data_IF_173620255970
#
_entry.id   IF_173620255970
#
_cell.length_a   1.000
_cell.length_b   1.000
_cell.length_c   1.000
_cell.angle_alpha   90.00
_cell.angle_beta   90.00
_cell.angle_gamma   90.00
#
_symmetry.space_group_name_H-M   'P 1'
#
loop_
_entity.id
_entity.type
_entity.pdbx_description
1 polymer ?
#
# COMPACT_ATOMS: atom_id res chain seq x y z
N UNK A 1 30.95 -29.85 -6.73
CA UNK A 1 29.60 -28.38 -6.04
C UNK A 1 29.91 -27.93 -4.92
N UNK A 2 30.32 -28.12 -3.77
CA UNK A 2 31.02 -27.78 -2.17
C UNK A 2 31.55 -26.41 -2.98
N UNK A 3 32.63 -26.46 -3.86
CA UNK A 3 33.80 -25.61 -4.13
C UNK A 3 33.29 -24.53 -5.09
N UNK A 4 32.36 -25.33 -6.08
CA UNK A 4 31.57 -23.91 -6.79
C UNK A 4 30.51 -23.17 -5.79
N UNK A 5 29.67 -23.53 -5.01
CA UNK A 5 29.32 -22.99 -3.62
C UNK A 5 30.23 -21.35 -3.07
N UNK A 6 31.11 -22.21 -2.54
CA UNK A 6 31.75 -21.51 -1.74
C UNK A 6 32.58 -20.51 -2.62
N UNK A 7 32.89 -20.82 -3.94
CA UNK A 7 33.60 -19.47 -4.95
C UNK A 7 32.69 -18.54 -5.73
N UNK A 8 31.29 -19.11 -5.43
CA UNK A 8 29.78 -18.43 -6.32
C UNK A 8 29.15 -18.55 -5.24
N UNK A 9 29.01 -17.86 -4.31
CA UNK A 9 28.22 -18.17 -2.93
C UNK A 9 26.90 -16.88 -3.87
N UNK A 10 26.80 -16.06 -4.30
CA UNK A 10 25.71 -15.27 -4.84
C UNK A 10 24.73 -15.84 -5.92
N UNK A 11 25.71 -16.87 -6.72
CA UNK A 11 23.99 -17.51 -7.63
C UNK A 11 23.82 -18.94 -7.11
N UNK A 12 23.95 -19.12 -5.84
CA UNK A 12 23.69 -20.34 -4.90
C UNK A 12 22.76 -19.92 -3.94
N UNK A 13 21.82 -18.42 -4.18
CA UNK A 13 20.49 -18.90 -2.92
C UNK A 13 19.72 -19.23 -2.72
N UNK A 14 19.51 -19.84 -1.42
CA UNK A 14 18.24 -20.62 -1.14
C UNK A 14 17.02 -19.91 -0.51
N UNK A 15 15.82 -20.31 -1.27
CA UNK A 15 14.69 -19.63 -0.74
C UNK A 15 14.67 -19.40 1.03
N UNK A 16 14.60 -17.82 1.40
CA UNK A 16 13.95 -17.71 2.75
C UNK A 16 12.42 -18.23 3.12
N UNK A 17 12.69 -18.55 4.47
CA UNK A 17 11.54 -19.37 5.17
C UNK A 17 11.20 -18.46 6.19
N UNK A 18 10.17 -18.64 7.07
CA UNK A 18 9.40 -17.99 8.19
C UNK A 18 10.56 -18.58 9.47
N UNK A 19 11.14 -19.61 9.30
CA UNK A 19 11.90 -20.33 10.08
C UNK A 19 13.02 -19.32 9.89
N UNK A 20 13.78 -19.10 9.04
CA UNK A 20 14.82 -18.62 8.90
C UNK A 20 14.83 -17.18 9.83
N UNK A 21 13.76 -16.63 9.90
CA UNK A 21 13.30 -14.94 10.53
C UNK A 21 13.50 -15.31 11.86
N UNK A 22 12.58 -16.65 12.26
CA UNK A 22 12.60 -16.88 13.72
C UNK A 22 13.73 -17.74 14.59
N UNK A 23 14.64 -17.97 13.27
CA UNK A 23 16.22 -18.46 14.14
C UNK A 23 17.03 -17.50 14.41
N UNK A 24 16.82 -17.34 15.96
CA UNK A 24 17.54 -16.37 16.78
C UNK A 24 19.04 -16.34 16.28
N UNK A 25 19.50 -17.28 15.86
CA UNK A 25 21.11 -17.16 15.64
C UNK A 25 21.43 -16.05 14.59
N UNK A 26 20.42 -16.05 13.72
CA UNK A 26 20.30 -15.56 12.45
C UNK A 26 20.55 -13.72 12.54
N UNK A 27 20.87 -12.64 11.84
CA UNK A 27 21.18 -11.49 12.62
C UNK A 27 19.64 -10.71 11.26
N UNK A 28 19.01 -10.09 11.75
CA UNK A 28 17.67 -8.98 11.01
C UNK A 28 18.13 -7.78 11.47
N UNK A 29 18.32 -7.30 10.18
CA UNK A 29 18.38 -5.41 10.55
C UNK A 29 17.31 -4.82 9.54
N UNK A 30 17.00 -3.80 10.53
CA UNK A 30 15.78 -2.78 9.91
C UNK A 30 16.35 -1.00 9.45
N UNK A 31 15.82 -0.81 8.45
CA UNK A 31 16.52 0.47 7.97
C UNK A 31 15.66 1.45 8.60
N UNK A 32 15.80 2.85 8.66
CA UNK A 32 15.17 3.66 8.76
C UNK A 32 13.49 4.28 8.48
N UNK A 33 13.46 3.50 7.45
CA UNK A 33 12.27 3.58 6.53
C UNK A 33 10.92 2.47 7.45
N UNK A 34 11.48 1.40 7.75
CA UNK A 34 10.28 0.59 8.66
C UNK A 34 10.37 0.54 10.06
N UNK A 35 11.16 1.86 10.77
CA UNK A 35 10.79 2.56 11.71
C UNK A 35 9.95 3.89 11.70
N UNK A 36 10.17 4.56 10.84
CA UNK A 36 9.25 5.41 10.36
C UNK A 36 8.08 4.96 9.64
N UNK A 37 7.97 4.03 8.85
CA UNK A 37 6.39 3.47 8.24
C UNK A 37 5.56 3.43 9.42
N UNK A 38 5.79 2.90 10.72
CA UNK A 38 5.25 2.83 11.49
C UNK A 38 3.94 3.60 12.22
N UNK A 39 5.07 4.99 12.09
CA UNK A 39 4.41 5.96 12.59
C UNK A 39 3.58 6.61 12.06
N UNK A 40 2.91 5.85 10.37
CA UNK A 40 2.32 6.85 9.64
C UNK A 40 1.18 5.81 9.41
N UNK A 41 1.93 4.45 9.85
CA UNK A 41 0.40 2.99 9.40
C UNK A 41 -0.77 3.43 10.39
N UNK A 42 -1.90 3.17 9.88
CA UNK A 42 -2.89 3.04 10.84
C UNK A 42 -2.63 2.45 11.90
N UNK A 43 -3.45 1.99 13.35
CA UNK A 43 -2.99 1.78 14.46
C UNK A 43 -2.86 0.23 14.77
N UNK A 44 -3.61 -0.64 14.04
CA UNK A 44 -3.96 -1.98 14.19
C UNK A 44 -2.61 -2.22 13.46
N UNK A 45 -2.91 -1.88 12.68
CA UNK A 45 -1.23 -2.46 11.16
C UNK A 45 0.20 -2.08 12.22
N UNK A 46 -0.15 -0.58 12.33
CA UNK A 46 1.29 -0.31 13.19
C UNK A 46 1.80 -1.00 14.20
N UNK A 47 0.21 -1.95 15.20
CA UNK A 47 0.59 -2.90 16.49
C UNK A 47 1.78 -3.89 15.86
N UNK A 48 0.90 -4.75 14.51
CA UNK A 48 1.13 -5.56 13.71
C UNK A 48 2.75 -5.80 13.54
N UNK A 49 3.48 -4.74 13.39
CA UNK A 49 4.53 -4.11 12.99
C UNK A 49 5.28 -3.68 13.96
N UNK A 50 4.87 -3.27 15.03
CA UNK A 50 5.59 -3.52 16.67
C UNK A 50 5.51 -4.97 16.60
N UNK A 51 4.70 -5.76 17.18
CA UNK A 51 4.84 -7.15 17.41
C UNK A 51 5.68 -7.98 17.09
N UNK A 52 5.55 -8.08 15.46
CA UNK A 52 6.71 -8.25 14.31
C UNK A 52 7.95 -7.99 15.03
N UNK A 53 8.16 -6.83 15.81
CA UNK A 53 9.78 -6.59 15.81
C UNK A 53 10.26 -7.29 17.40
N UNK A 54 9.05 -7.01 18.30
CA UNK A 54 8.98 -8.06 19.86
C UNK A 54 9.40 -9.62 19.37
N UNK A 55 8.86 -10.40 18.06
CA UNK A 55 8.63 -11.49 18.23
C UNK A 55 10.04 -12.15 17.46
N UNK A 56 11.04 -10.86 16.83
CA UNK A 56 12.28 -11.27 16.68
C UNK A 56 12.91 -10.67 17.49
N UNK A 57 12.81 -10.49 18.77
CA UNK A 57 14.09 -9.22 19.38
C UNK A 57 15.12 -9.74 19.99
N UNK A 58 15.37 -11.15 19.70
CA UNK A 58 16.65 -11.60 19.75
C UNK A 58 17.52 -11.55 18.62
N UNK A 59 16.86 -11.87 17.61
CA UNK A 59 17.84 -11.46 16.51
C UNK A 59 17.79 -10.30 15.73
N UNK A 60 17.14 -9.33 16.14
CA UNK A 60 17.29 -7.80 15.34
C UNK A 60 18.13 -6.66 16.33
N UNK A 61 18.81 -6.36 15.41
CA UNK A 61 19.63 -5.52 15.17
C UNK A 61 19.08 -3.87 14.25
N UNK A 62 19.41 -2.81 15.23
CA UNK A 62 19.08 -1.57 14.63
C UNK A 62 20.62 -0.42 14.41
N UNK A 63 21.26 -0.55 13.65
CA UNK A 63 22.45 0.33 13.61
C UNK A 63 22.15 1.60 14.52
N UNK A 64 23.25 2.01 14.80
CA UNK A 64 23.33 3.70 15.39
C UNK A 64 22.45 4.61 14.53
N UNK A 65 23.02 4.59 13.67
CA UNK A 65 22.54 5.26 12.20
C UNK A 65 20.99 5.52 12.14
N UNK A 66 20.92 4.34 11.59
CA UNK A 66 18.93 3.91 11.53
C UNK A 66 18.42 4.33 12.93
N UNK A 67 19.03 4.18 14.18
CA UNK A 67 17.90 4.90 15.22
C UNK A 67 18.32 6.50 14.78
N UNK A 68 19.18 6.82 14.71
CA UNK A 68 19.38 8.54 14.77
C UNK A 68 18.37 9.14 14.27
N UNK A 69 18.62 8.74 12.50
CA UNK A 69 17.83 9.03 11.12
C UNK A 69 15.87 8.77 11.78
N UNK A 70 15.92 7.74 12.17
CA UNK A 70 14.61 7.85 13.02
C UNK A 70 14.04 9.28 13.90
N UNK A 71 14.93 9.23 14.98
CA UNK A 71 15.12 10.48 15.82
C UNK A 71 14.80 11.79 14.96
N UNK A 72 15.22 11.92 14.19
CA UNK A 72 15.25 13.13 13.41
C UNK A 72 14.34 13.25 12.63
N UNK A 73 14.01 12.14 11.90
CA UNK A 73 12.53 12.54 10.93
C UNK A 73 11.03 12.04 11.93
N UNK A 74 11.06 11.33 12.83
CA UNK A 74 10.00 10.93 13.63
C UNK A 74 8.65 11.81 13.95
N UNK A 75 9.50 13.36 14.29
CA UNK A 75 8.25 14.24 13.94
C UNK A 75 7.57 14.71 13.18
N UNK A 76 8.30 14.97 12.19
CA UNK A 76 8.13 15.09 10.62
C UNK A 76 7.12 14.15 10.21
N UNK A 77 7.20 13.00 10.20
CA UNK A 77 6.13 11.47 9.90
C UNK A 77 5.10 11.87 10.46
N UNK A 78 4.86 12.15 12.11
CA UNK A 78 3.86 12.05 12.93
C UNK A 78 2.97 13.66 12.45
N UNK A 79 3.76 14.88 12.81
CA UNK A 79 3.41 15.75 11.57
C UNK A 79 2.56 15.42 10.38
N UNK A 80 2.88 14.99 9.36
CA UNK A 80 2.68 14.66 7.80
C UNK A 80 1.28 13.23 7.97
N UNK A 81 1.38 12.17 9.74
CA UNK A 81 -0.24 11.60 9.21
C UNK A 81 -1.14 12.63 9.85
N UNK A 82 -0.70 13.53 10.79
CA UNK A 82 -1.97 14.34 11.29
C UNK A 82 -1.98 15.29 9.93
N UNK A 83 -1.83 15.81 9.09
CA UNK A 83 -2.07 16.42 7.81
C UNK A 83 -2.51 16.01 6.96
N UNK A 84 -2.88 14.26 6.94
CA UNK A 84 -3.07 13.25 5.77
C UNK A 84 -4.61 13.76 6.25
N UNK A 85 -4.40 13.06 7.67
CA UNK A 85 -5.84 13.03 8.61
C UNK A 85 -6.56 13.96 8.07
N UNK A 86 -6.21 15.33 8.33
CA UNK A 86 -6.96 16.49 8.16
C UNK A 86 -7.46 16.91 6.80
N UNK A 87 -6.70 16.79 5.79
CA UNK A 87 -6.94 16.73 4.47
C UNK A 87 -7.60 15.69 3.72
N UNK A 88 -7.69 14.33 4.37
CA UNK A 88 -9.08 13.66 4.03
C UNK A 88 -10.15 13.85 4.65
N UNK A 89 -10.39 14.25 5.86
CA UNK A 89 -11.13 14.87 6.85
C UNK A 89 -12.11 16.19 5.61
N UNK A 90 -11.36 16.80 5.39
CA UNK A 90 -11.52 17.98 4.55
C UNK A 90 -12.25 17.66 3.01
N UNK A 91 -11.62 16.73 2.61
CA UNK A 91 -12.07 16.49 1.40
C UNK A 91 -13.29 15.32 1.26
N UNK A 92 -13.36 14.67 2.58
CA UNK A 92 -15.10 14.36 2.75
C UNK A 92 -15.78 14.79 2.87
N UNK A 93 -15.60 15.79 3.99
CA UNK A 93 -16.46 17.34 4.61
C UNK A 93 -16.98 17.65 2.85
N UNK A 94 -16.03 18.03 2.39
CA UNK A 94 -16.15 18.75 0.62
C UNK A 94 -17.16 17.88 0.23
N UNK A 95 -17.15 16.31 -0.24
CA UNK A 95 -17.77 15.59 -0.67
C UNK A 95 -18.84 15.65 -0.28
N UNK A 96 -19.57 15.50 1.04
CA UNK A 96 -20.56 15.76 1.66
C UNK A 96 -21.58 16.93 1.23
N UNK A 97 -20.64 17.54 1.55
CA UNK A 97 -20.94 19.23 0.82
C UNK A 97 -22.08 18.94 -0.01
N UNK A 98 -21.38 18.86 -1.08
CA UNK A 98 -21.46 19.14 -2.69
C UNK A 98 -22.69 17.82 -2.83
N UNK A 99 -22.45 16.72 -2.20
CA UNK A 99 -23.92 16.15 -2.67
C UNK A 99 -24.92 16.28 -1.77
N UNK A 100 -25.16 17.19 -0.73
CA UNK A 100 -25.87 18.16 -0.21
C UNK A 100 -26.06 19.43 -0.98
N UNK A 101 -26.03 19.97 -1.93
CA UNK A 101 -25.88 21.02 -2.62
C UNK A 101 -26.11 20.38 -3.65
N UNK A 102 -26.20 19.25 -4.33
CA UNK A 102 -26.40 18.81 -5.46
C UNK A 102 -28.17 18.56 -5.34
N UNK A 103 -27.82 17.72 -3.99
CA UNK A 103 -29.82 17.08 -3.76
C UNK A 103 -30.39 18.72 -3.49
N UNK A 104 -29.86 19.91 -3.26
CA UNK A 104 -30.68 20.88 -2.90
C UNK A 104 -31.00 22.25 -3.91
N UNK A 105 -30.09 21.47 -5.16
CA UNK A 105 -30.26 22.05 -6.39
C UNK A 105 -30.84 21.58 -7.40
N UNK A 106 -31.36 20.50 -7.84
CA UNK A 106 -32.06 19.95 -8.67
C UNK A 106 -33.45 20.83 -8.60
N UNK A 107 -33.33 21.54 -9.69
CA UNK A 107 -34.86 21.92 -10.59
C UNK A 107 -35.04 20.79 -10.85
N UNK A 108 -34.92 19.58 -11.40
CA UNK A 108 -35.95 19.12 -11.60
C UNK A 108 -36.53 17.93 -10.46
N UNK A 109 -36.30 18.04 -9.46
CA UNK A 109 -37.14 17.57 -7.76
C UNK A 109 -38.34 18.45 -7.21
N UNK A 110 -38.51 20.05 -8.64
CA UNK A 110 -39.03 20.83 -7.70
C UNK A 110 -40.07 20.72 -8.42
N UNK A 111 -40.60 19.50 -9.19
CA UNK A 111 -41.93 19.18 -9.76
C UNK A 111 -42.48 18.36 -8.67
N UNK A 112 -41.63 18.04 -7.65
CA UNK A 112 -42.51 16.83 -6.36
C UNK A 112 -42.53 17.42 -4.80
N UNK A 113 -42.12 18.80 -4.66
CA UNK A 113 -41.46 19.72 -3.48
C UNK A 113 -42.92 19.52 -2.72
N UNK A 114 -44.62 19.15 -3.04
CA UNK A 114 -44.86 18.69 -2.19
C UNK A 114 -45.31 17.38 -1.32
N UNK A 115 -43.81 16.43 -1.60
CA UNK A 115 -44.05 15.39 -0.99
C UNK A 115 -42.98 15.59 0.41
N UNK A 116 -43.78 15.46 1.53
CA UNK A 116 -42.89 15.98 2.94
C UNK A 116 -41.63 14.52 2.73
N UNK A 117 -41.99 13.40 2.07
CA UNK A 117 -40.72 11.92 1.83
C UNK A 117 -39.44 13.20 1.36
N UNK A 118 -39.38 13.76 0.64
CA UNK A 118 -38.35 14.61 0.23
C UNK A 118 -37.66 14.89 1.16
N UNK A 119 -38.60 15.88 1.68
CA UNK A 119 -37.94 17.21 2.76
C UNK A 119 -37.22 16.05 3.74
N UNK A 120 -38.10 15.06 4.26
CA UNK A 120 -37.04 13.87 5.18
C UNK A 120 -35.68 13.43 4.74
N UNK A 121 -35.86 13.10 3.30
CA UNK A 121 -34.64 12.23 2.91
C UNK A 121 -33.52 13.10 2.82
N UNK A 122 -33.57 14.98 2.59
CA UNK A 122 -32.76 15.57 2.85
C UNK A 122 -32.28 15.87 4.27
N UNK A 123 -33.48 16.12 5.44
CA UNK A 123 -33.18 16.33 6.57
C UNK A 123 -32.30 15.18 7.09
N UNK A 124 -32.62 13.73 6.74
CA UNK A 124 -31.69 12.49 6.85
C UNK A 124 -30.16 12.51 6.54
N UNK A 125 -30.43 13.02 5.61
CA UNK A 125 -28.68 13.66 4.76
C UNK A 125 -28.26 14.42 5.73
N UNK A 126 -28.54 15.77 6.31
CA UNK A 126 -27.91 16.72 6.80
C UNK A 126 -27.84 15.97 8.10
N UNK A 127 -28.13 15.06 8.80
CA UNK A 127 -28.56 14.64 9.82
C UNK A 127 -27.32 13.81 10.00
N UNK A 128 -27.20 12.76 9.08
CA UNK A 128 -26.09 11.96 9.06
C UNK A 128 -24.85 12.35 8.85
N UNK A 129 -24.90 13.61 8.08
CA UNK A 129 -23.53 14.60 7.48
C UNK A 129 -23.38 14.89 8.71
N UNK A 130 -23.68 15.01 9.97
CA UNK A 130 -23.62 16.23 10.80
C UNK A 130 -22.61 15.35 12.12
N UNK A 131 -23.63 14.09 12.15
CA UNK A 131 -23.23 13.17 12.84
C UNK A 131 -21.94 12.03 12.59
N UNK A 132 -21.89 12.03 11.33
CA UNK A 132 -20.24 11.82 10.93
C UNK A 132 -19.26 12.23 10.75
N UNK A 133 -19.49 13.61 10.98
CA UNK A 133 -18.82 14.48 10.67
C UNK A 133 -18.11 14.59 12.11
N UNK A 134 -18.83 14.91 13.02
CA UNK A 134 -18.90 14.94 14.27
C UNK A 134 -18.23 13.67 15.42
N UNK A 135 -18.29 12.05 14.80
CA UNK A 135 -18.22 10.80 15.30
C UNK A 135 -16.67 11.03 14.39
N UNK A 136 -16.36 11.17 13.53
CA UNK A 136 -14.68 11.09 12.55
C UNK A 136 -14.24 12.04 13.27
N UNK A 137 -14.50 13.11 13.41
CA UNK A 137 -13.44 14.45 14.00
C UNK A 137 -13.34 13.89 16.23
N UNK A 138 -13.83 13.49 16.38
CA UNK A 138 -13.74 12.78 17.14
C UNK A 138 -13.18 11.49 17.67
N UNK A 139 -13.19 10.40 17.03
CA UNK A 139 -12.39 9.44 16.59
C UNK A 139 -10.94 9.80 16.63
N UNK A 140 -10.60 11.10 15.44
CA UNK A 140 -9.06 11.09 15.08
C UNK A 140 -8.80 12.08 16.26
N UNK A 141 -9.24 12.78 16.86
CA UNK A 141 -8.43 13.25 17.95
C UNK A 141 -7.98 12.74 19.22
N UNK A 142 -9.40 11.81 20.18
CA UNK A 142 -8.87 11.30 21.24
C UNK A 142 -8.90 9.65 21.05
N UNK A 143 -9.40 8.64 20.84
CA UNK A 143 -9.20 6.84 20.78
C UNK A 143 -7.91 6.92 20.18
N UNK A 144 -7.56 7.23 18.92
CA UNK A 144 -6.33 7.02 18.24
C UNK A 144 -5.41 7.53 18.98
N UNK A 145 -5.17 8.44 19.82
CA UNK A 145 -3.60 9.31 20.49
C UNK A 145 -3.47 8.39 21.53
N UNK A 146 -4.13 7.71 22.62
CA UNK A 146 -3.85 6.67 23.56
C UNK A 146 -2.89 5.68 23.15
N UNK A 147 -3.51 5.02 22.26
CA UNK A 147 -3.36 3.66 21.53
C UNK A 147 -1.54 4.21 20.46
N UNK A 148 -1.74 4.98 19.46
CA UNK A 148 -0.30 5.45 19.28
C UNK A 148 0.70 5.93 20.23
N UNK A 149 0.00 6.57 20.97
CA UNK A 149 1.24 6.67 22.23
C UNK A 149 2.14 5.17 23.16
N UNK A 150 0.97 3.98 23.05
CA UNK A 150 1.54 2.70 23.90
C UNK A 150 2.38 2.50 23.02
N UNK A 151 2.37 2.61 21.69
CA UNK A 151 2.78 1.75 20.44
C UNK A 151 3.63 2.19 20.06
N UNK A 152 3.75 3.85 20.13
CA UNK A 152 4.96 4.61 20.14
C UNK A 152 6.32 4.11 21.68
N UNK A 153 5.68 4.21 22.68
CA UNK A 153 6.34 3.16 23.94
C UNK A 153 6.99 2.45 23.56
N UNK A 154 6.21 1.39 22.79
CA UNK A 154 6.87 -0.54 22.51
C UNK A 154 7.63 -0.13 21.56
N UNK A 155 7.78 1.04 20.51
CA UNK A 155 8.78 1.05 19.51
C UNK A 155 9.95 1.44 20.18
N UNK A 156 10.14 2.31 21.07
CA UNK A 156 11.21 3.14 21.79
C UNK A 156 11.59 2.34 22.47
N UNK A 157 10.84 1.24 23.31
CA UNK A 157 11.59 0.22 23.78
C UNK A 157 12.39 -0.63 22.97
N UNK A 158 11.93 -1.51 22.35
CA UNK A 158 12.65 -2.52 21.21
C UNK A 158 13.86 -1.62 20.78
N UNK A 159 13.60 -0.67 20.16
CA UNK A 159 14.59 0.45 19.49
C UNK A 159 16.00 -0.12 20.96
N UNK A 160 15.53 0.53 21.91
CA UNK A 160 16.75 0.86 22.96
C UNK A 160 17.39 -0.98 23.51
N UNK A 161 16.26 -1.87 23.29
CA UNK A 161 17.10 -2.66 23.23
C UNK A 161 17.72 -3.35 22.19
N UNK A 162 17.87 -2.97 20.98
CA UNK A 162 18.66 -3.73 20.00
C UNK A 162 19.55 -2.04 19.24
N UNK A 163 19.57 -1.16 19.84
CA UNK A 163 20.67 -0.39 19.05
C UNK A 163 21.84 -0.66 18.89
N UNK A 164 22.84 -0.40 17.91
CA UNK A 164 24.27 -0.39 17.85
C UNK A 164 24.64 0.47 18.53
N UNK A 165 26.26 0.04 18.91
CA UNK A 165 26.75 1.48 19.26
C UNK A 165 27.16 2.66 18.83
N UNK A 166 27.24 3.42 19.37
CA UNK A 166 27.41 4.99 19.37
C UNK A 166 29.05 4.41 18.38
N UNK A 167 28.68 5.46 17.02
CA UNK A 167 30.40 5.51 16.11
C UNK A 167 31.06 6.25 16.96
N UNK A 168 32.40 6.23 16.54
CA UNK A 168 33.62 6.86 16.70
C UNK A 168 33.69 7.89 15.47
N UNK A 169 34.07 9.26 15.53
CA UNK A 169 33.95 10.36 14.37
C UNK A 169 35.23 9.29 13.40
N UNK A 170 36.49 9.00 13.82
CA UNK A 170 37.21 8.50 13.09
C UNK A 170 36.80 7.36 11.96
N UNK A 171 35.95 6.41 12.64
CA UNK A 171 35.48 5.83 11.79
C UNK A 171 34.45 6.36 10.81
N UNK A 172 33.87 7.20 10.79
CA UNK A 172 32.92 7.58 10.55
C UNK A 172 33.79 8.22 9.09
N UNK A 173 34.78 8.85 9.15
CA UNK A 173 35.93 9.30 8.42
C UNK A 173 36.14 8.32 7.23
N UNK A 174 36.72 7.60 8.11
CA UNK A 174 37.34 6.10 7.52
C UNK A 174 36.19 5.78 5.95
N UNK A 175 35.14 5.85 6.51
CA UNK A 175 33.98 5.04 5.73
C UNK A 175 33.72 6.17 4.72
N UNK A 176 33.63 7.65 4.71
CA UNK A 176 33.50 8.51 3.65
C UNK A 176 34.29 8.72 3.04
N UNK A 177 36.01 8.37 2.99
CA UNK A 177 36.94 8.30 2.23
C UNK A 177 36.42 7.29 1.68
N UNK A 178 36.20 5.88 2.07
CA UNK A 178 36.11 4.98 1.17
C UNK A 178 34.82 5.64 0.53
N UNK A 179 33.33 5.63 0.78
CA UNK A 179 33.06 6.39 -0.39
C UNK A 179 33.24 7.17 -1.41
N UNK A 180 34.00 8.07 -0.88
CA UNK A 180 33.99 9.04 -2.69
C UNK A 180 34.89 8.01 -3.88
N UNK A 181 35.71 6.85 -3.54
CA UNK A 181 35.83 5.77 -4.44
C UNK A 181 35.08 5.02 -4.71
N UNK A 182 34.33 4.45 -3.95
CA UNK A 182 33.08 3.71 -4.37
C UNK A 182 31.83 4.57 -5.38
N UNK A 183 31.65 5.51 -4.69
CA UNK A 183 30.64 6.42 -5.52
C UNK A 183 31.07 6.87 -6.97
N UNK A 184 32.41 7.06 -7.17
CA UNK A 184 33.15 7.21 -8.40
C UNK A 184 33.15 5.66 -9.16
N UNK A 185 33.18 4.73 -8.93
CA UNK A 185 33.23 3.13 -8.97
C UNK A 185 31.53 2.44 -9.44
N UNK A 186 30.78 3.41 -8.80
CA UNK A 186 29.24 2.50 -8.50
C UNK A 186 29.24 1.64 -7.99
N UNK A 187 30.48 0.82 -7.00
CA UNK A 187 30.32 0.30 -6.25
C UNK A 187 28.80 0.17 -4.34
N UNK A 188 28.17 -0.67 -4.56
CA UNK A 188 27.19 -0.01 -3.86
C UNK A 188 27.53 -0.54 -2.18
N UNK A 189 27.02 0.20 -1.06
CA UNK A 189 25.84 0.98 -1.68
C UNK A 189 25.60 2.40 -1.24
N UNK A 190 24.80 3.03 -1.85
CA UNK A 190 24.51 4.64 -1.79
C UNK A 190 25.22 5.28 -2.97
N UNK A 191 25.65 4.87 -3.65
CA UNK A 191 26.35 5.74 -5.09
C UNK A 191 25.05 6.37 -5.40
N UNK A 192 23.52 6.03 -5.84
CA UNK A 192 22.30 6.17 -6.03
C UNK A 192 22.27 8.17 -5.30
N UNK A 193 22.89 8.10 -3.86
CA UNK A 193 22.48 9.07 -3.20
C UNK A 193 23.59 10.24 -3.27
N UNK A 194 24.50 10.00 -4.32
CA UNK A 194 25.45 10.45 -4.12
C UNK A 194 25.55 12.36 -4.22
N UNK A 195 23.77 12.57 -5.03
CA UNK A 195 24.04 14.34 -5.27
C UNK A 195 23.33 14.64 -3.89
N UNK A 196 23.29 14.03 -2.47
CA UNK A 196 22.69 14.24 -1.49
C UNK A 196 23.74 15.16 -0.69
N UNK A 197 22.94 16.50 -0.56
CA UNK A 197 23.61 17.68 0.03
C UNK A 197 23.22 17.23 1.58
N UNK A 198 24.41 17.95 2.33
CA UNK A 198 24.12 18.11 4.20
C UNK A 198 24.82 17.42 4.83
N UNK A 199 25.22 18.00 6.14
CA UNK A 199 26.14 17.31 6.86
C UNK A 199 25.00 16.91 8.29
N UNK A 200 24.88 16.36 8.90
CA UNK A 200 24.02 16.44 10.02
C UNK A 200 25.31 15.51 11.12
N UNK A 201 25.25 16.47 12.30
CA UNK A 201 25.90 16.53 13.88
C UNK A 201 24.86 16.09 14.54
N UNK A 202 25.18 15.04 15.49
CA UNK A 202 24.61 14.57 16.55
C UNK A 202 25.79 14.10 17.92
N UNK A 203 25.73 14.54 19.04
CA UNK A 203 26.55 14.22 20.20
C UNK A 203 28.13 13.79 19.91
N UNK A 204 28.39 14.49 19.09
CA UNK A 204 30.21 14.65 18.83
C UNK A 204 30.42 13.67 17.67
N UNK A 205 29.39 13.07 16.58
CA UNK A 205 29.37 12.53 15.53
C UNK A 205 29.09 13.52 14.56
N UNK A 206 29.46 13.83 13.56
CA UNK A 206 29.25 14.28 12.00
C UNK A 206 29.58 13.63 10.99
N UNK A 207 28.58 13.68 9.88
CA UNK A 207 28.64 12.75 8.92
C UNK A 207 27.98 13.50 7.57
N UNK A 208 28.16 13.15 6.19
CA UNK A 208 27.37 13.63 5.25
C UNK A 208 26.27 12.45 4.95
N UNK A 209 25.12 13.15 4.62
CA UNK A 209 24.15 12.17 4.24
C UNK A 209 24.31 11.60 3.17
N UNK A 210 24.84 12.04 2.41
CA UNK A 210 24.80 11.12 1.07
C UNK A 210 25.56 9.59 1.48
N UNK A 211 26.96 9.29 2.43
CA UNK A 211 27.11 8.17 2.97
C UNK A 211 26.22 7.50 3.70
N UNK A 212 25.15 8.04 4.34
CA UNK A 212 24.17 7.18 5.56
C UNK A 212 24.14 5.68 4.82
N UNK A 213 23.65 5.29 3.80
CA UNK A 213 23.12 4.02 3.65
C UNK A 213 25.18 3.14 3.66
N UNK A 214 26.20 4.00 3.02
CA UNK A 214 27.38 3.18 3.31
C UNK A 214 27.53 2.75 4.50
N UNK A 215 27.58 4.25 5.26
CA UNK A 215 27.86 4.04 7.00
C UNK A 215 27.18 2.61 7.33
N UNK A 216 25.60 2.35 7.38
CA UNK A 216 25.14 1.77 7.38
C UNK A 216 25.13 0.27 7.32
N UNK A 217 25.33 0.14 6.32
CA UNK A 217 26.31 -1.37 5.65
C UNK A 217 27.63 -1.46 6.28
N UNK A 218 28.49 -0.30 6.40
CA UNK A 218 29.96 -0.90 7.08
C UNK A 218 29.32 -1.42 8.82
N UNK A 219 27.97 -0.83 9.14
CA UNK A 219 27.95 -1.41 10.84
C UNK A 219 27.21 -2.84 10.43
N UNK A 220 26.30 -2.61 9.50
CA UNK A 220 26.00 -4.55 9.27
C UNK A 220 27.30 -5.08 8.91
N UNK A 221 28.54 -5.00 8.29
CA UNK A 221 29.49 -5.83 8.39
C UNK A 221 29.92 -6.32 9.26
N UNK A 222 30.36 -5.54 10.12
CA UNK A 222 31.24 -5.51 11.53
C UNK A 222 30.09 -6.36 12.41
N UNK A 223 28.62 -5.89 12.70
CA UNK A 223 28.37 -6.38 13.56
C UNK A 223 27.60 -8.21 12.85
N UNK A 224 27.75 -8.68 11.57
CA UNK A 224 27.57 -9.90 11.49
C UNK A 224 29.09 -10.69 11.68
N UNK A 225 30.26 -9.88 11.64
CA UNK A 225 31.38 -10.09 11.55
C UNK A 225 31.73 -10.93 13.50
N UNK A 226 31.25 -10.03 13.89
CA UNK A 226 30.91 -10.20 15.75
C UNK A 226 30.00 -11.15 16.29
N UNK A 227 28.83 -11.43 15.07
CA UNK A 227 28.18 -12.55 15.56
C UNK A 227 28.85 -13.74 15.03
N UNK A 228 29.35 -14.91 15.97
CA UNK A 228 29.98 -16.17 15.16
C UNK A 228 28.56 -17.09 14.46
N UNK A 229 27.45 -16.85 15.25
CA UNK A 229 26.35 -18.05 15.08
C UNK A 229 25.65 -17.61 13.97
N UNK A 230 24.79 -18.27 13.07
CA UNK A 230 23.93 -18.18 12.23
C UNK A 230 24.58 -17.67 10.67
N UNK A 231 23.77 -18.25 9.72
CA UNK A 231 24.51 -18.22 8.49
C UNK A 231 24.06 -17.29 7.59
N UNK A 232 22.85 -16.56 7.96
CA UNK A 232 22.04 -15.01 6.99
C UNK A 232 21.81 -14.11 7.75
N UNK A 233 21.86 -12.99 7.01
CA UNK A 233 21.85 -11.91 7.41
C UNK A 233 20.79 -11.34 6.33
N UNK A 234 19.62 -10.64 7.50
CA UNK A 234 18.28 -10.65 6.55
C UNK A 234 17.93 -8.96 6.38
N UNK A 235 18.36 -7.77 5.52
CA UNK A 235 18.37 -6.43 5.68
C UNK A 235 16.49 -6.12 5.41
N UNK A 236 16.08 -5.32 6.02
CA UNK A 236 14.91 -4.72 5.74
C UNK A 236 14.68 -3.68 5.60
N UNK A 237 14.28 -3.35 3.92
CA UNK A 237 14.24 -2.39 3.85
C UNK A 237 13.18 -2.14 2.27
N UNK A 238 12.25 -0.88 2.07
CA UNK A 238 11.63 -0.85 0.94
C UNK A 238 12.64 -0.14 -0.12
N UNK A 239 13.54 0.61 -0.12
CA UNK A 239 14.21 0.96 -0.82
C UNK A 239 14.78 -0.12 -1.98
N UNK A 240 14.68 -1.32 -1.70
CA UNK A 240 15.40 -2.61 -2.78
C UNK A 240 13.95 -2.34 -3.86
N UNK A 241 13.06 -2.36 -3.39
CA UNK A 241 11.75 -1.72 -4.36
C UNK A 241 11.70 -0.69 -5.34
N UNK A 242 12.45 0.30 -4.94
CA UNK A 242 12.64 1.59 -5.86
C UNK A 242 12.81 1.42 -7.28
N UNK A 243 12.20 2.15 -8.17
CA UNK A 243 12.81 2.30 -9.21
C UNK A 243 13.78 3.01 -9.74
N UNK A 244 14.27 3.73 -8.71
CA UNK A 244 15.08 4.97 -8.48
C UNK A 244 17.05 4.55 -7.52
N UNK A 245 16.72 3.51 -6.99
CA UNK A 245 17.58 2.60 -6.77
C UNK A 245 17.99 1.61 -7.01
N UNK A 246 19.29 1.09 -8.12
CA UNK A 246 19.96 0.49 -8.62
C UNK A 246 21.14 -0.46 -7.58
N UNK A 247 21.13 -0.23 -6.77
CA UNK A 247 22.68 -0.40 -5.57
C UNK A 247 22.29 -1.84 -5.04
N UNK A 248 21.19 -1.53 -4.18
CA UNK A 248 20.62 -2.59 -3.44
C UNK A 248 20.38 -3.99 -3.96
N UNK A 249 19.77 -3.95 -5.46
CA UNK A 249 18.97 -5.39 -5.94
C UNK A 249 19.62 -5.25 -7.09
N UNK A 250 19.76 -6.78 -7.56
CA UNK A 250 20.57 -7.11 -8.85
C UNK A 250 18.77 -7.45 -10.12
N UNK A 251 18.98 -6.70 -10.74
CA UNK A 251 17.41 -6.86 -11.82
C UNK A 251 17.75 -6.94 -12.88
N UNK A 252 17.48 -8.44 -13.64
CA UNK A 252 17.91 -8.95 -14.80
C UNK A 252 16.30 -8.53 -15.66
N UNK A 253 16.52 -8.02 -17.16
CA UNK A 253 14.94 -7.72 -17.69
C UNK A 253 13.62 -7.90 -17.20
N UNK A 254 14.11 -6.58 -16.24
CA UNK A 254 12.98 -6.26 -15.61
C UNK A 254 12.22 -7.18 -14.66
N UNK A 255 12.59 -8.33 -14.18
CA UNK A 255 12.77 -9.37 -13.29
C UNK A 255 14.03 -8.66 -11.45
N UNK A 256 13.25 -8.51 -10.73
CA UNK A 256 14.06 -8.90 -9.73
C UNK A 256 14.74 -10.38 -8.96
N UNK A 257 15.91 -10.27 -9.34
CA UNK A 257 16.62 -11.12 -9.11
C UNK A 257 17.56 -11.53 -7.33
N UNK A 258 17.50 -10.64 -7.13
CA UNK A 258 17.91 -10.81 -5.41
C UNK A 258 18.92 -9.88 -4.84
N UNK A 259 19.41 -9.79 -3.94
CA UNK A 259 20.49 -8.51 -3.49
C UNK A 259 21.67 -8.63 -4.63
N UNK A 260 22.00 -7.36 -4.68
CA UNK A 260 23.20 -6.74 -5.22
C UNK A 260 24.47 -7.93 -4.81
N UNK A 261 25.32 -8.33 -6.21
CA UNK A 261 26.40 -8.98 -6.07
C UNK A 261 26.98 -8.90 -5.60
N UNK A 262 27.49 -7.53 -5.54
CA UNK A 262 28.63 -7.14 -4.92
C UNK A 262 28.71 -6.93 -2.73
N UNK A 263 27.38 -6.54 -2.69
CA UNK A 263 26.77 -6.83 -1.36
C UNK A 263 26.95 -8.29 -0.58
N UNK A 264 26.50 -9.04 -1.40
CA UNK A 264 26.32 -10.05 -1.20
C UNK A 264 27.63 -11.20 -1.15
N UNK A 265 28.85 -10.77 -2.19
CA UNK A 265 29.91 -11.29 -2.03
C UNK A 265 30.97 -10.47 -0.97
N UNK A 266 30.80 -8.92 -0.58
CA UNK A 266 31.46 -8.14 0.53
C UNK A 266 31.08 -8.74 1.55
N UNK A 267 29.50 -8.84 1.86
CA UNK A 267 29.10 -9.65 2.95
C UNK A 267 29.83 -11.17 3.68
N UNK A 268 29.46 -11.97 2.52
CA UNK A 268 30.14 -12.92 2.32
C UNK A 268 31.60 -13.33 2.92
N UNK A 269 32.32 -12.77 2.14
CA UNK A 269 33.62 -12.81 2.21
C UNK A 269 34.17 -12.07 3.96
N UNK A 270 33.53 -11.43 4.46
CA UNK A 270 33.66 -10.64 5.77
C UNK A 270 33.26 -11.55 6.80
N UNK A 271 32.00 -12.19 6.70
CA UNK A 271 31.32 -13.30 7.72
C UNK A 271 30.76 -14.67 7.42
N UNK A 272 31.31 -15.07 6.20
CA UNK A 272 30.90 -15.89 6.00
C UNK A 272 28.93 -16.53 5.74
N UNK A 273 28.42 -15.31 5.98
CA UNK A 273 27.00 -15.10 6.26
C UNK A 273 26.45 -14.90 4.71
N UNK A 274 24.91 -15.58 4.58
CA UNK A 274 24.15 -15.12 3.28
C UNK A 274 23.54 -13.89 3.67
N UNK A 275 23.38 -13.18 2.49
CA UNK A 275 22.86 -12.03 2.47
C UNK A 275 21.21 -12.01 2.04
N UNK A 276 20.30 -11.51 2.71
CA UNK A 276 18.97 -11.90 2.33
C UNK A 276 18.41 -9.87 2.46
N UNK A 277 17.50 -9.63 1.13
CA UNK A 277 16.99 -7.90 1.32
C UNK A 277 15.83 -8.62 1.30
N UNK A 278 14.18 -8.02 2.40
CA UNK A 278 12.96 -8.34 2.32
C UNK A 278 12.92 -7.17 2.55
N UNK A 279 11.09 -6.53 2.03
CA UNK A 279 10.42 -4.91 2.06
C UNK A 279 10.37 -4.98 3.57
N UNK A 280 9.77 -4.56 4.13
CA UNK A 280 8.83 -3.93 4.86
C UNK A 280 7.97 -5.03 5.79
N UNK A 281 6.48 -4.77 4.68
CA UNK A 281 5.12 -5.63 4.67
C UNK A 281 5.79 -7.21 4.44
N UNK A 282 6.47 -7.59 3.84
CA UNK A 282 6.97 -9.15 3.71
C UNK A 282 7.35 -9.38 5.21
N UNK A 283 8.16 -8.97 5.87
CA UNK A 283 9.04 -9.33 7.17
C UNK A 283 7.10 -9.87 7.99
N UNK A 284 6.64 -8.28 8.11
CA UNK A 284 5.55 -8.25 9.08
C UNK A 284 4.69 -9.33 8.75
N UNK A 285 4.52 -9.97 7.21
CA UNK A 285 3.09 -11.00 6.83
C UNK A 285 4.26 -12.20 7.07
N UNK A 286 4.96 -12.19 6.79
CA UNK A 286 6.03 -13.74 7.40
C UNK A 286 5.82 -14.20 8.74
N UNK A 287 5.62 -13.23 9.57
CA UNK A 287 5.51 -13.11 10.90
C UNK A 287 3.54 -13.29 11.70
N UNK A 288 2.66 -12.07 11.26
CA UNK A 288 2.02 -12.14 11.68
C UNK A 288 0.68 -12.42 10.87
N UNK A 289 0.75 -12.92 9.77
CA UNK A 289 -0.23 -13.19 8.84
C UNK A 289 -1.02 -11.96 8.14
N UNK A 290 -0.66 -10.49 7.33
CA UNK A 290 -1.50 -9.77 6.98
C UNK A 290 -2.87 -9.72 6.39
N UNK A 291 -4.11 -9.89 6.71
CA UNK A 291 -5.18 -9.83 5.45
C UNK A 291 -4.92 -8.78 4.27
N UNK A 292 -5.80 -9.35 2.93
CA UNK A 292 -5.73 -8.48 1.92
C UNK A 292 -6.23 -7.00 2.17
N UNK A 293 -7.04 -6.83 2.92
CA UNK A 293 -7.49 -5.37 3.15
C UNK A 293 -6.49 -4.53 3.82
N UNK A 294 -5.27 -5.35 5.07
CA UNK A 294 -4.54 -4.84 5.38
C UNK A 294 -3.23 -4.60 4.18
N UNK A 295 -3.05 -5.36 3.35
CA UNK A 295 -1.80 -5.66 2.67
C UNK A 295 -2.55 -4.10 1.77
N UNK A 296 -3.64 -3.80 1.40
CA UNK A 296 -4.39 -2.71 0.31
C UNK A 296 -3.95 -1.63 1.19
N UNK A 297 -4.25 -1.20 2.53
CA UNK A 297 -4.44 -0.28 3.37
C UNK A 297 -2.89 0.08 3.02
N UNK A 298 -1.68 -0.52 3.20
CA UNK A 298 -0.50 -0.37 3.70
C UNK A 298 0.27 0.41 2.11
N UNK A 299 -0.43 -0.51 1.05
CA UNK A 299 -0.18 0.25 -0.33
C UNK A 299 -0.74 1.24 -0.69
N UNK A 300 -2.14 1.46 -0.36
CA UNK A 300 -2.53 3.16 -0.61
C UNK A 300 -1.80 4.07 0.54
N UNK A 301 -1.39 3.85 1.13
CA UNK A 301 -0.98 4.71 2.50
C UNK A 301 0.60 5.03 1.10
N UNK A 302 1.26 3.88 0.61
CA UNK A 302 3.01 4.50 0.09
C UNK A 302 2.63 4.91 -1.03
N UNK A 303 1.27 4.99 -1.62
CA UNK A 303 1.03 5.57 -2.62
C UNK A 303 0.71 6.75 -3.18
N UNK A 304 0.01 7.30 -1.88
CA UNK A 304 -0.60 8.45 -0.96
C UNK A 304 -2.27 8.29 -1.51
N UNK A 305 -3.08 7.45 -2.28
CA UNK A 305 -3.72 6.65 -2.68
C UNK A 305 -4.52 7.13 -1.58
N UNK A 306 -5.74 7.87 -1.28
CA UNK A 306 -6.38 7.97 -0.64
C UNK A 306 -7.73 7.80 -1.63
N UNK A 307 -7.58 6.37 -1.45
CA UNK A 307 -9.40 5.51 -2.00
C UNK A 307 -10.00 5.79 -0.89
N UNK A 308 -11.54 6.11 -1.68
CA UNK A 308 -12.51 6.00 -0.29
C UNK A 308 -13.37 4.58 -1.46
N UNK A 309 -12.91 3.30 -1.44
CA UNK A 309 -13.90 2.03 -2.01
C UNK A 309 -15.01 2.03 -1.26
N UNK A 310 -16.07 1.93 -1.37
CA UNK A 310 -17.78 1.72 -1.21
C UNK A 310 -17.54 0.19 -0.87
N UNK A 311 -17.70 -0.17 0.61
CA UNK A 311 -18.05 -1.16 0.61
C UNK A 311 -18.59 -2.28 -0.71
N UNK A 312 -17.97 -3.33 -0.80
CA UNK A 312 -18.58 -4.10 -1.97
C UNK A 312 -19.82 -4.76 -1.52
N UNK A 313 -20.97 -4.62 -0.56
CA UNK A 313 -22.15 -4.67 0.20
C UNK A 313 -23.10 -3.65 -0.43
N UNK A 314 -22.82 -2.21 -0.51
CA UNK A 314 -22.92 -0.93 -1.01
C UNK A 314 -23.22 -0.75 -2.38
N UNK A 315 -21.99 -0.94 -2.96
CA UNK A 315 -22.25 -1.40 -4.63
C UNK A 315 -23.15 -2.84 -5.00
N UNK A 316 -23.12 -3.79 -4.06
CA UNK A 316 -24.08 -4.62 -4.96
C UNK A 316 -25.83 -4.29 -4.58
N UNK A 317 -26.03 -3.65 -3.48
CA UNK A 317 -26.91 -3.14 -3.60
C UNK A 317 -27.76 -1.53 -4.04
N UNK A 318 -26.57 -1.09 -5.00
CA UNK A 318 -26.81 -0.16 -6.07
C UNK A 318 -27.05 -0.87 -7.03
N UNK A 319 -25.97 -1.70 -7.44
CA UNK A 319 -26.79 -2.66 -8.72
C UNK A 319 -27.70 -2.98 -8.93
N UNK A 320 -28.08 -4.00 -7.54
CA UNK A 320 -29.80 -4.29 -6.92
C UNK A 320 -30.65 -3.58 -7.69
N UNK A 321 -30.68 -2.40 -7.00
CA UNK A 321 -31.86 -1.12 -7.03
C UNK A 321 -31.66 -0.75 -8.63
N UNK A 322 -30.92 -0.50 -9.10
CA UNK A 322 -30.52 0.03 -10.23
C UNK A 322 -31.47 -1.60 -11.47
N UNK A 323 -31.32 -2.33 -11.12
CA UNK A 323 -31.82 -3.27 -11.76
C UNK A 323 -33.35 -3.50 -11.62
N UNK A 324 -34.11 -3.42 -10.17
CA UNK A 324 -35.24 -2.85 -10.08
C UNK A 324 -35.65 -1.64 -10.74
N UNK A 325 -35.26 -0.76 -10.85
CA UNK A 325 -35.78 0.29 -11.39
C UNK A 325 -35.71 0.47 -13.10
N UNK A 326 -34.60 -0.69 -14.11
CA UNK A 326 -34.89 -1.13 -15.44
C UNK A 326 -35.96 -1.52 -15.46
N UNK A 327 -36.59 -2.74 -14.49
CA UNK A 327 -37.25 -3.79 -14.70
C UNK A 327 -38.85 -3.20 -14.53
N UNK A 328 -39.04 -2.16 -13.60
CA UNK A 328 -40.16 -1.07 -13.72
C UNK A 328 -40.02 -0.17 -15.16
N UNK A 329 -38.94 0.38 -15.50
CA UNK A 329 -39.21 1.16 -16.55
C UNK A 329 -39.46 0.76 -17.98
N UNK A 330 -40.41 1.37 -18.47
CA UNK A 330 -41.13 1.33 -19.89
C UNK A 330 -40.16 1.71 -20.73
N UNK A 331 -39.46 3.02 -20.79
CA UNK A 331 -39.10 3.96 -21.43
C UNK A 331 -37.70 3.13 -22.07
N UNK A 332 -37.29 3.70 -23.02
CA UNK A 332 -35.95 3.06 -23.73
C UNK A 332 -35.02 3.35 -23.06
N UNK A 333 -34.70 4.54 -22.13
CA UNK A 333 -33.52 4.07 -21.27
C UNK A 333 -33.38 3.26 -20.36
N UNK A 334 -32.15 3.33 -20.43
CA UNK A 334 -31.35 2.10 -19.13
C UNK A 334 -30.43 2.90 -18.50
N UNK A 335 -30.44 2.28 -17.17
CA UNK A 335 -29.97 3.08 -16.41
C UNK A 335 -28.64 1.92 -15.61
N UNK A 336 -27.70 2.25 -15.76
CA UNK A 336 -26.07 1.51 -15.25
C UNK A 336 -25.26 1.97 -14.30
N UNK A 337 -24.62 1.61 -13.32
CA UNK A 337 -23.45 2.71 -12.87
C UNK A 337 -22.38 1.94 -13.47
N UNK A 338 -21.76 3.07 -13.85
CA UNK A 338 -20.37 3.46 -14.15
C UNK A 338 -18.97 2.93 -14.12
N UNK A 339 -18.00 3.31 -14.90
CA UNK A 339 -16.01 2.71 -14.00
C UNK A 339 -16.14 3.61 -12.64
N UNK A 340 -16.76 5.18 -12.56
CA UNK A 340 -16.76 5.93 -11.42
C UNK A 340 -17.82 5.64 -10.30
N UNK A 341 -18.15 3.97 -10.63
CA UNK A 341 -18.99 3.77 -9.94
C UNK A 341 -20.73 5.41 -9.16
N UNK A 342 -20.72 6.10 -10.96
CA UNK A 342 -21.80 6.99 -10.62
C UNK A 342 -22.91 5.68 -11.49
N UNK A 343 -24.32 6.86 -11.30
CA UNK A 343 -25.81 6.35 -11.69
C UNK A 343 -25.58 7.11 -12.95
N UNK A 344 -25.51 6.36 -13.95
CA UNK A 344 -25.29 7.23 -15.67
C UNK A 344 -26.83 6.49 -15.89
N UNK A 345 -27.17 7.03 -17.25
CA UNK A 345 -28.31 6.52 -18.18
C UNK A 345 -27.75 6.81 -20.04
N UNK A 346 -28.61 5.52 -20.69
CA UNK A 346 -28.34 5.53 -22.05
C UNK A 346 -29.52 5.43 -22.34
N UNK A 347 -29.97 6.40 -23.49
CA UNK A 347 -31.60 6.32 -24.27
C UNK A 347 -31.19 5.55 -25.35
N UNK A 348 -31.41 4.34 -25.25
CA UNK A 348 -31.30 3.13 -26.73
C UNK A 348 -31.68 3.30 -28.30
N UNK A 349 -33.07 4.61 -27.73
CA UNK A 349 -33.68 4.96 -29.26
C UNK A 349 -32.73 6.22 -29.85
N UNK A 350 -31.98 7.08 -29.05
CA UNK A 350 -31.09 7.97 -29.60
C UNK A 350 -30.07 7.60 -30.18
N UNK A 351 -29.45 6.36 -29.94
CA UNK A 351 -28.30 5.60 -30.41
C UNK A 351 -28.38 4.95 -31.39
N UNK A 352 -27.71 5.61 -32.84
CA UNK A 352 -27.74 4.53 -33.70
C UNK A 352 -27.40 2.89 -33.83
N UNK A 353 -28.20 2.44 -34.64
CA UNK A 353 -27.92 0.75 -34.29
C UNK A 353 -26.66 0.11 -34.69
N UNK A 354 -25.53 0.78 -35.05
CA UNK A 354 -24.37 0.29 -35.39
C UNK A 354 -23.64 0.25 -34.14
N UNK A 355 -23.91 1.64 -33.85
CA UNK A 355 -23.46 1.87 -32.69
C UNK A 355 -23.59 1.70 -31.06
N UNK A 356 -24.68 1.11 -31.08
CA UNK A 356 -25.53 0.06 -30.41
C UNK A 356 -24.84 -1.06 -30.11
N UNK A 357 -24.74 -1.77 -31.57
CA UNK A 357 -23.78 -2.91 -31.46
C UNK A 357 -22.20 -2.83 -31.74
N UNK A 358 -21.72 -2.04 -31.83
CA UNK A 358 -20.32 -1.94 -31.54
C UNK A 358 -20.09 -1.76 -30.02
N UNK A 359 -21.01 -1.11 -29.12
CA UNK A 359 -21.42 -1.13 -27.66
C UNK A 359 -21.23 -2.46 -27.29
N UNK A 360 -22.39 -3.38 -27.36
CA UNK A 360 -22.71 -4.84 -27.10
C UNK A 360 -21.82 -5.12 -27.36
N UNK A 361 -20.99 -5.42 -28.39
CA UNK A 361 -19.47 -5.99 -28.89
C UNK A 361 -18.07 -5.54 -27.95
N UNK A 362 -18.07 -4.57 -27.34
CA UNK A 362 -16.78 -4.07 -26.73
C UNK A 362 -16.35 -4.57 -25.16
N UNK A 363 -15.25 -5.27 -24.98
CA UNK A 363 -15.04 -5.72 -24.23
C UNK A 363 -14.68 -4.73 -22.96
N UNK A 364 -15.08 -3.73 -23.06
CA UNK A 364 -14.57 -2.50 -21.58
C UNK A 364 -15.52 -2.10 -21.57
N UNK A 365 -17.16 -2.14 -22.33
CA UNK A 365 -18.36 -1.90 -21.77
C UNK A 365 -18.98 -2.86 -20.74
N UNK A 366 -18.85 -1.90 -19.90
CA UNK A 366 -19.45 -2.53 -18.34
C UNK A 366 -20.58 -3.60 -18.46
N UNK A 367 -19.93 -4.50 -17.84
CA UNK A 367 -21.08 -6.14 -17.94
C UNK A 367 -22.50 -5.79 -17.71
N UNK A 368 -22.87 -5.01 -16.68
CA UNK A 368 -24.29 -4.28 -15.91
C UNK A 368 -24.88 -3.52 -17.26
N UNK A 369 -24.50 -2.91 -18.16
CA UNK A 369 -25.11 -1.79 -18.78
C UNK A 369 -25.21 -2.92 -20.42
N UNK A 370 -24.77 -4.00 -20.57
CA UNK A 370 -24.51 -4.73 -21.91
C UNK A 370 -25.49 -5.83 -21.20
N UNK A 371 -25.74 -6.30 -19.92
CA UNK A 371 -27.22 -7.15 -19.79
C UNK A 371 -28.17 -6.18 -19.55
N UNK A 372 -28.49 -5.06 -19.00
CA UNK A 372 -29.58 -4.24 -19.30
C UNK A 372 -29.80 -3.72 -20.83
N UNK A 373 -29.25 -3.49 -21.30
CA UNK A 373 -29.39 -3.14 -23.00
C UNK A 373 -30.03 -4.46 -23.67
N UNK A 374 -29.09 -5.81 -23.32
CA UNK A 374 -29.80 -6.90 -24.13
C UNK A 374 -31.41 -6.92 -23.55
N UNK A 375 -30.96 -7.37 -22.16
CA UNK A 375 -32.54 -7.61 -21.66
C UNK A 375 -33.45 -6.41 -22.54
N UNK A 376 -33.89 -5.35 -22.67
CA UNK A 376 -34.55 -4.85 -22.85
C UNK A 376 -34.99 -4.65 -24.36
N UNK A 377 -33.72 -4.33 -25.02
CA UNK A 377 -34.25 -4.98 -26.53
C UNK A 377 -35.17 -6.40 -26.68
N UNK A 378 -34.24 -7.71 -25.67
CA UNK A 378 -35.25 -8.85 -25.94
C UNK A 378 -36.58 -8.30 -25.38
N UNK A 379 -36.76 -7.85 -24.16
CA UNK A 379 -38.33 -7.81 -23.98
C UNK A 379 -39.14 -6.61 -25.15
N UNK A 380 -38.48 -6.12 -25.86
CA UNK A 380 -38.99 -5.35 -27.22
C UNK A 380 -39.57 -6.38 -28.06
N UNK A 381 -38.28 -7.23 -28.58
CA UNK A 381 -38.42 -8.36 -29.61
C UNK A 381 -39.50 -8.86 -29.00
N UNK A 382 -39.68 -9.78 -27.40
CA UNK A 382 -40.49 -10.84 -26.87
C UNK A 382 -41.47 -10.45 -26.66
N UNK A 383 -42.10 -9.17 -26.80
CA UNK A 383 -43.26 -8.48 -27.05
C UNK A 383 -44.29 -8.98 -28.43
N UNK A 384 -43.57 -9.64 -29.61
CA UNK A 384 -43.64 -9.74 -30.90
C UNK A 384 -43.67 -11.49 -30.65
N UNK A 385 -42.93 -11.91 -30.35
CA UNK A 385 -42.65 -13.76 -30.45
C UNK A 385 -44.04 -14.96 -29.41
N UNK A 386 -43.66 -15.61 -29.88
CA UNK A 386 -44.40 -16.95 -28.99
C UNK A 386 -43.62 -17.22 -27.85
N UNK A 387 -44.29 -17.12 -27.01
CA UNK A 387 -43.80 -17.95 -25.67
C UNK A 387 -42.93 -18.76 -25.39
N UNK A 388 -42.64 -19.62 -26.48
CA UNK A 388 -42.26 -20.73 -26.48
C UNK A 388 -40.75 -20.54 -26.73
N UNK A 389 -40.34 -20.03 -28.01
CA UNK A 389 -39.31 -19.40 -28.22
C UNK A 389 -38.52 -18.58 -27.46
N UNK A 390 -39.16 -17.60 -26.38
CA UNK A 390 -38.53 -16.87 -25.51
C UNK A 390 -37.58 -17.61 -24.76
N UNK A 391 -37.67 -18.79 -24.51
CA UNK A 391 -37.58 -19.54 -23.37
C UNK A 391 -35.87 -20.27 -23.79
N UNK A 392 -36.16 -20.61 -25.24
CA UNK A 392 -34.97 -21.33 -25.61
C UNK A 392 -33.36 -20.65 -25.75
N UNK A 393 -33.70 -19.23 -26.17
CA UNK A 393 -33.16 -18.28 -26.52
C UNK A 393 -32.41 -17.46 -25.26
N UNK A 394 -33.21 -17.59 -24.08
CA UNK A 394 -33.14 -16.74 -22.63
C UNK A 394 -31.93 -18.28 -21.99
N UNK A 395 -32.32 -19.00 -22.22
CA UNK A 395 -31.48 -20.40 -21.70
C UNK A 395 -30.32 -20.81 -22.31
N UNK A 396 -30.11 -20.29 -23.90
CA UNK A 396 -28.92 -20.59 -24.59
C UNK A 396 -27.82 -19.25 -24.11
N UNK A 397 -28.38 -17.84 -23.87
CA UNK A 397 -27.49 -17.21 -23.22
C UNK A 397 -27.05 -17.09 -21.95
N UNK A 398 -27.78 -17.88 -21.31
CA UNK A 398 -26.98 -18.32 -19.50
C UNK A 398 -26.03 -19.12 -19.45
N UNK A 399 -26.38 -20.30 -20.78
CA UNK A 399 -25.43 -21.41 -20.61
C UNK A 399 -24.00 -21.01 -21.58
N UNK A 400 -23.92 -19.82 -22.34
CA UNK A 400 -23.15 -19.24 -23.02
C UNK A 400 -21.95 -18.06 -21.43
N UNK A 401 -22.54 -18.14 -20.98
CA UNK A 401 -21.75 -17.25 -19.75
C UNK A 401 -20.84 -17.88 -18.37
N UNK A 402 -21.47 -18.85 -18.61
CA UNK A 402 -21.30 -20.06 -17.44
C UNK A 402 -19.77 -20.73 -17.05
N UNK A 403 -19.22 -20.72 -18.46
CA UNK A 403 -18.39 -21.10 -18.72
C UNK A 403 -16.84 -20.15 -18.34
#
# INVERSE_FOLDING_TARGET
MKKVIEMFPEFHQEKLETTDIKDENNLIVVDTNFLLQILELPIDIATKYVDSLKSIKRNLYIPYLVALEFHFNKSNKKKTKKRNADSYFKQVESALNQLKSSVQNTDLIKMDIENDKLKHLIGNLEFFTDDFLTKVNLFVRDEITDKEDEVYKELLNIISDSIGDMYEQEWIYEIEKEGEKRFAEAIPPGFNDENKDGIRKYNGISYHQKYGDLIIWKDILKKATEQPRGDKVIFITNDGESNKKSDLIYKTSNMKVGPSIFLMNELYMCSRKKLYILNNTTLVNMITELSEDEIDRIEAQEEKKYVVTFPKWILDKAEKDVRARNESNNSSVVYYIDSENRLASIDIDEVEPLELISLLENPDVKKMLKEEILKKMLDGYYSKLPRHIIKDIINSYQEKNIQ
#
